data_IF_552164895371
#
_entry.id   IF_552164895371
#
_cell.length_a   1.000
_cell.length_b   1.000
_cell.length_c   1.000
_cell.angle_alpha   90.00
_cell.angle_beta   90.00
_cell.angle_gamma   90.00
#
_symmetry.space_group_name_H-M   'P 1'
#
loop_
_entity.id
_entity.type
_entity.pdbx_description
1 polymer ?
2 non-polymer ?
3 water ?
#
# COMPACT_ATOMS: atom_id res chain seq x y z
N UNK A 6 -10.63 15.27 18.01
CA UNK A 6 -11.63 14.26 17.55
C UNK A 6 -12.24 14.52 16.18
N UNK A 7 -12.30 15.77 15.71
CA UNK A 7 -12.86 16.04 14.38
C UNK A 7 -11.84 15.78 13.26
N UNK A 8 -10.55 15.62 13.55
CA UNK A 8 -9.54 15.33 12.53
C UNK A 8 -9.67 13.89 11.97
N UNK A 9 -10.24 13.05 12.80
CA UNK A 9 -10.52 11.67 12.58
C UNK A 9 -11.97 11.43 12.21
N UNK A 10 -12.81 12.45 12.10
CA UNK A 10 -14.18 12.37 11.62
C UNK A 10 -14.15 11.90 10.17
N UNK A 11 -15.03 11.02 9.71
CA UNK A 11 -15.03 10.45 8.37
C UNK A 11 -14.85 11.31 7.15
N UNK A 12 -15.71 12.30 6.88
CA UNK A 12 -15.54 13.11 5.70
C UNK A 12 -14.19 13.83 5.77
N UNK A 13 -13.90 14.41 6.93
CA UNK A 13 -12.66 15.13 7.11
C UNK A 13 -11.47 14.15 7.00
N UNK A 14 -11.60 12.94 7.57
CA UNK A 14 -10.41 12.05 7.45
C UNK A 14 -10.15 11.70 5.99
N UNK A 15 -11.18 11.42 5.23
CA UNK A 15 -11.07 11.05 3.81
C UNK A 15 -10.40 12.18 3.04
N UNK A 16 -10.91 13.40 3.25
CA UNK A 16 -10.32 14.55 2.56
C UNK A 16 -8.90 14.74 3.03
N UNK A 17 -8.47 14.48 4.26
CA UNK A 17 -7.08 14.62 4.64
C UNK A 17 -6.20 13.57 3.93
N UNK A 18 -6.72 12.34 3.86
CA UNK A 18 -5.96 11.30 3.17
C UNK A 18 -5.83 11.69 1.72
N UNK A 19 -6.90 12.25 1.11
CA UNK A 19 -6.75 12.62 -0.30
C UNK A 19 -5.56 13.55 -0.50
N UNK A 20 -5.40 14.59 0.33
CA UNK A 20 -4.27 15.49 0.16
C UNK A 20 -2.95 14.90 0.58
N UNK A 21 -2.90 13.84 1.34
CA UNK A 21 -1.59 13.23 1.64
C UNK A 21 -1.12 12.27 0.56
N UNK A 22 -1.89 12.09 -0.51
CA UNK A 22 -1.43 11.16 -1.55
C UNK A 22 -0.07 11.50 -2.09
N UNK A 23 0.79 10.54 -2.35
CA UNK A 23 2.13 10.75 -2.86
C UNK A 23 2.03 11.28 -4.29
N UNK A 24 3.11 11.91 -4.71
CA UNK A 24 3.21 12.46 -6.03
C UNK A 24 3.44 11.35 -7.02
N UNK A 25 3.44 11.74 -8.30
CA UNK A 25 3.79 10.77 -9.34
C UNK A 25 5.31 10.56 -9.13
N UNK A 26 5.71 9.30 -9.27
CA UNK A 26 7.13 8.97 -9.19
C UNK A 26 7.59 8.38 -10.53
N UNK A 27 8.68 8.89 -11.04
CA UNK A 27 9.25 8.41 -12.30
C UNK A 27 10.56 7.66 -12.02
N UNK A 28 10.83 6.66 -12.83
CA UNK A 28 12.06 5.85 -12.72
C UNK A 28 13.18 6.66 -13.34
N UNK A 29 12.82 7.42 -14.37
CA UNK A 29 13.73 8.31 -15.07
C UNK A 29 15.03 7.63 -15.47
N UNK A 30 14.89 6.49 -16.13
CA UNK A 30 16.02 5.70 -16.60
C UNK A 30 16.77 6.47 -17.69
N UNK A 31 18.09 6.42 -17.60
CA UNK A 31 19.00 7.09 -18.51
C UNK A 31 19.04 6.44 -19.89
N UNK A 38 17.91 -8.16 -15.52
CA UNK A 38 18.78 -7.19 -14.94
C UNK A 38 18.29 -5.65 -15.00
N UNK A 39 17.60 -5.45 -16.14
CA UNK A 39 17.01 -4.11 -16.26
C UNK A 39 15.63 -4.11 -15.60
N UNK A 40 14.76 -5.08 -15.83
CA UNK A 40 13.46 -4.99 -15.16
C UNK A 40 13.62 -4.98 -13.64
N UNK A 41 14.42 -5.88 -13.08
CA UNK A 41 14.59 -5.88 -11.62
C UNK A 41 15.26 -4.62 -11.14
N UNK A 42 16.18 -4.02 -11.94
CA UNK A 42 16.82 -2.80 -11.48
C UNK A 42 15.77 -1.68 -11.47
N UNK A 43 14.94 -1.64 -12.51
CA UNK A 43 13.92 -0.62 -12.60
C UNK A 43 12.90 -0.78 -11.45
N UNK A 44 12.44 -1.99 -11.18
CA UNK A 44 11.46 -2.12 -10.08
C UNK A 44 12.03 -1.74 -8.74
N UNK A 45 13.30 -2.14 -8.45
CA UNK A 45 13.85 -1.78 -7.15
C UNK A 45 14.22 -0.33 -7.07
N UNK A 46 14.68 0.31 -8.14
CA UNK A 46 14.99 1.74 -8.10
C UNK A 46 13.71 2.55 -7.86
N UNK A 47 12.65 2.10 -8.54
CA UNK A 47 11.35 2.75 -8.38
C UNK A 47 10.86 2.64 -6.94
N UNK A 48 10.91 1.42 -6.37
CA UNK A 48 10.47 1.27 -4.97
C UNK A 48 11.24 2.19 -4.05
N UNK A 49 12.59 2.28 -4.16
CA UNK A 49 13.34 3.14 -3.27
C UNK A 49 12.87 4.58 -3.45
N UNK A 50 12.60 5.02 -4.69
CA UNK A 50 12.11 6.41 -4.82
C UNK A 50 10.73 6.58 -4.15
N UNK A 51 9.84 5.61 -4.34
CA UNK A 51 8.50 5.71 -3.75
C UNK A 51 8.50 5.67 -2.24
N UNK A 52 9.44 4.93 -1.62
CA UNK A 52 9.46 4.86 -0.15
C UNK A 52 9.64 6.17 0.48
N UNK A 53 10.43 7.06 -0.21
CA UNK A 53 10.61 8.37 0.35
C UNK A 53 9.26 9.06 0.55
N UNK A 54 8.40 9.00 -0.47
CA UNK A 54 7.10 9.61 -0.40
C UNK A 54 6.13 8.82 0.49
N UNK A 55 6.33 7.52 0.63
CA UNK A 55 5.42 6.75 1.49
C UNK A 55 5.57 7.21 2.94
N UNK A 56 6.83 7.47 3.35
CA UNK A 56 7.11 7.95 4.69
C UNK A 56 6.40 9.27 4.88
N UNK A 57 6.53 10.16 3.87
CA UNK A 57 5.85 11.44 3.98
C UNK A 57 4.33 11.30 4.11
N UNK A 58 3.77 10.38 3.34
CA UNK A 58 2.34 10.14 3.39
C UNK A 58 1.91 9.66 4.78
N UNK A 59 2.69 8.69 5.29
CA UNK A 59 2.31 8.17 6.64
C UNK A 59 2.23 9.27 7.70
N UNK A 60 3.20 10.20 7.66
CA UNK A 60 3.24 11.29 8.62
C UNK A 60 2.05 12.23 8.51
N UNK A 61 1.34 12.21 7.38
CA UNK A 61 0.15 13.04 7.20
C UNK A 61 -1.12 12.31 7.61
N UNK A 62 -1.12 11.01 7.95
CA UNK A 62 -2.35 10.36 8.40
C UNK A 62 -2.66 10.84 9.80
N UNK A 63 -3.79 11.40 10.10
CA UNK A 63 -4.13 11.91 11.40
C UNK A 63 -3.80 10.91 12.51
N UNK A 64 -3.02 11.34 13.49
CA UNK A 64 -2.63 10.52 14.62
C UNK A 64 -1.37 9.73 14.43
N UNK A 65 -0.91 9.47 13.19
CA UNK A 65 0.28 8.61 13.06
C UNK A 65 1.51 9.09 13.81
N UNK A 66 1.86 10.38 13.72
CA UNK A 66 3.03 10.90 14.42
C UNK A 66 2.79 11.00 15.92
N UNK A 67 1.61 10.74 16.45
CA UNK A 67 1.28 10.74 17.87
C UNK A 67 1.54 9.37 18.46
N UNK A 68 1.80 8.40 17.58
CA UNK A 68 2.13 7.05 18.00
C UNK A 68 3.58 7.11 18.52
N UNK A 69 3.98 6.11 19.31
CA UNK A 69 5.37 6.08 19.71
C UNK A 69 6.25 5.85 18.49
N UNK A 70 7.49 6.32 18.59
CA UNK A 70 8.45 6.15 17.51
C UNK A 70 8.64 4.69 17.17
N UNK A 71 8.62 3.83 18.20
CA UNK A 71 8.76 2.41 18.02
C UNK A 71 7.61 1.91 17.14
N UNK A 72 6.40 2.33 17.41
CA UNK A 72 5.28 1.85 16.58
C UNK A 72 5.37 2.43 15.17
N UNK A 73 5.71 3.70 15.02
CA UNK A 73 5.84 4.29 13.68
C UNK A 73 6.84 3.53 12.83
N UNK A 74 8.04 3.27 13.36
CA UNK A 74 9.03 2.52 12.62
C UNK A 74 8.65 1.07 12.34
N UNK A 75 8.04 0.39 13.33
CA UNK A 75 7.67 -1.01 13.09
C UNK A 75 6.62 -1.12 11.96
N UNK A 76 5.69 -0.16 11.98
CA UNK A 76 4.63 -0.22 10.96
C UNK A 76 5.25 0.05 9.59
N UNK A 77 6.08 1.09 9.49
CA UNK A 77 6.69 1.38 8.20
C UNK A 77 7.57 0.25 7.68
N UNK A 78 8.40 -0.35 8.55
CA UNK A 78 9.26 -1.44 8.09
C UNK A 78 8.46 -2.65 7.65
N UNK A 79 7.34 -2.92 8.27
CA UNK A 79 6.54 -4.09 7.91
C UNK A 79 5.65 -3.89 6.68
N UNK A 80 5.16 -2.69 6.49
CA UNK A 80 4.15 -2.48 5.46
C UNK A 80 4.62 -2.09 4.09
N UNK A 81 5.90 -1.81 3.90
CA UNK A 81 6.31 -1.12 2.66
C UNK A 81 5.94 -1.78 1.36
N UNK A 82 6.21 -3.07 1.17
CA UNK A 82 5.82 -3.68 -0.12
C UNK A 82 4.32 -3.77 -0.24
N UNK A 83 3.61 -4.00 0.87
CA UNK A 83 2.14 -4.06 0.74
C UNK A 83 1.54 -2.72 0.26
N UNK A 84 2.03 -1.65 0.86
CA UNK A 84 1.50 -0.31 0.47
C UNK A 84 1.94 -0.01 -0.94
N UNK A 85 3.17 -0.35 -1.33
CA UNK A 85 3.59 -0.09 -2.70
C UNK A 85 2.68 -0.86 -3.65
N UNK A 86 2.42 -2.15 -3.34
CA UNK A 86 1.60 -2.96 -4.24
C UNK A 86 0.17 -2.49 -4.26
N UNK A 87 -0.41 -2.03 -3.16
CA UNK A 87 -1.81 -1.54 -3.22
C UNK A 87 -1.87 -0.29 -4.12
N UNK A 88 -0.84 0.56 -4.14
CA UNK A 88 -0.86 1.76 -5.01
C UNK A 88 -0.75 1.30 -6.48
N UNK A 89 0.10 0.30 -6.74
CA UNK A 89 0.21 -0.28 -8.08
C UNK A 89 -1.14 -0.81 -8.56
N UNK A 90 -1.87 -1.55 -7.70
CA UNK A 90 -3.14 -2.09 -8.11
C UNK A 90 -4.11 -0.95 -8.39
N UNK A 91 -4.12 0.13 -7.64
CA UNK A 91 -5.06 1.22 -7.91
C UNK A 91 -4.68 1.86 -9.24
N UNK A 92 -3.37 2.05 -9.44
CA UNK A 92 -2.93 2.66 -10.72
C UNK A 92 -3.29 1.80 -11.92
N UNK A 93 -3.38 0.48 -11.77
CA UNK A 93 -3.64 -0.40 -12.88
C UNK A 93 -5.09 -0.88 -12.96
N UNK A 94 -5.96 -0.41 -12.07
CA UNK A 94 -7.31 -0.92 -12.03
C UNK A 94 -8.12 -0.93 -13.30
N UNK A 95 -7.96 0.08 -14.14
CA UNK A 95 -8.79 0.10 -15.36
C UNK A 95 -8.13 -0.50 -16.56
N UNK A 96 -7.00 -1.17 -16.41
CA UNK A 96 -6.27 -1.75 -17.51
C UNK A 96 -5.89 -3.20 -17.40
N UNK A 97 -6.82 -4.06 -17.71
CA UNK A 97 -6.60 -5.49 -17.65
C UNK A 97 -5.32 -5.86 -18.38
N UNK A 98 -4.56 -6.76 -17.79
CA UNK A 98 -3.32 -7.26 -18.32
C UNK A 98 -2.12 -6.35 -18.28
N UNK A 99 -2.24 -5.17 -17.67
CA UNK A 99 -1.10 -4.26 -17.62
C UNK A 99 -0.80 -3.86 -16.17
N UNK A 100 0.46 -3.60 -15.86
CA UNK A 100 0.75 -3.15 -14.50
C UNK A 100 1.38 -1.77 -14.67
N UNK A 101 0.66 -0.76 -14.20
CA UNK A 101 1.22 0.61 -14.34
C UNK A 101 2.08 0.91 -13.12
N UNK A 102 3.33 0.46 -13.12
CA UNK A 102 4.24 0.70 -12.01
C UNK A 102 4.51 2.19 -11.86
N UNK A 103 4.60 2.96 -12.91
CA UNK A 103 4.83 4.40 -12.91
C UNK A 103 4.68 4.83 -14.36
N UNK A 104 4.60 6.24 -14.44
CA UNK A 104 4.48 6.82 -15.77
C UNK A 104 5.35 6.29 -16.90
N UNK A 105 6.64 6.03 -16.72
CA UNK A 105 7.44 5.54 -17.87
N UNK A 106 6.96 3.36 -16.91
CA UNK A 106 7.21 1.96 -16.55
C UNK A 106 5.89 1.23 -16.50
N UNK A 107 5.39 0.91 -17.69
CA UNK A 107 4.13 0.19 -17.83
C UNK A 107 4.49 -1.20 -18.35
N UNK A 108 4.20 -2.24 -17.58
CA UNK A 108 4.57 -3.57 -18.05
C UNK A 108 3.37 -4.45 -18.38
N UNK A 109 3.50 -5.21 -19.47
CA UNK A 109 2.42 -6.13 -19.88
C UNK A 109 2.65 -7.41 -19.08
N UNK A 110 1.61 -8.20 -18.86
CA UNK A 110 1.74 -9.45 -18.12
C UNK A 110 2.88 -10.31 -18.66
N UNK A 111 2.94 -10.53 -19.97
CA UNK A 111 3.95 -11.33 -20.64
C UNK A 111 5.38 -10.89 -20.45
N UNK A 112 5.68 -9.64 -20.12
CA UNK A 112 7.04 -9.22 -19.84
C UNK A 112 7.56 -9.84 -18.55
N UNK A 113 6.68 -10.45 -17.75
CA UNK A 113 7.07 -11.11 -16.52
C UNK A 113 7.76 -12.44 -16.85
N UNK A 114 7.56 -12.96 -18.05
CA UNK A 114 8.17 -14.21 -18.50
C UNK A 114 9.70 -14.14 -18.56
N UNK A 115 10.29 -12.98 -18.76
CA UNK A 115 11.71 -12.78 -18.88
C UNK A 115 12.53 -12.86 -17.60
N UNK A 116 11.94 -12.70 -16.43
CA UNK A 116 12.66 -12.77 -15.17
C UNK A 116 12.13 -13.97 -14.38
N UNK A 117 12.98 -14.88 -13.95
CA UNK A 117 12.47 -16.07 -13.25
C UNK A 117 11.78 -15.72 -11.94
N UNK A 118 10.63 -16.34 -11.74
CA UNK A 118 9.83 -16.14 -10.55
C UNK A 118 8.88 -14.94 -10.66
N UNK A 119 9.13 -13.98 -11.54
CA UNK A 119 8.21 -12.82 -11.61
C UNK A 119 6.85 -13.07 -12.18
N UNK A 120 6.65 -13.97 -13.16
CA UNK A 120 5.32 -14.16 -13.73
C UNK A 120 4.27 -14.50 -12.68
N UNK A 121 4.63 -15.35 -11.73
CA UNK A 121 3.73 -15.73 -10.65
C UNK A 121 3.26 -14.49 -9.87
N UNK A 122 4.21 -13.61 -9.57
CA UNK A 122 3.86 -12.39 -8.82
C UNK A 122 3.02 -11.47 -9.70
N UNK A 123 3.37 -11.30 -10.97
CA UNK A 123 2.53 -10.46 -11.83
C UNK A 123 1.11 -10.97 -11.91
N UNK A 124 0.90 -12.31 -12.05
CA UNK A 124 -0.43 -12.84 -12.13
C UNK A 124 -1.18 -12.64 -10.84
N UNK A 125 -0.52 -12.73 -9.67
CA UNK A 125 -1.31 -12.51 -8.45
C UNK A 125 -1.74 -11.03 -8.38
N UNK A 126 -0.81 -10.17 -8.79
CA UNK A 126 -1.10 -8.70 -8.75
C UNK A 126 -2.24 -8.41 -9.69
N UNK A 127 -2.16 -8.96 -10.91
CA UNK A 127 -3.24 -8.69 -11.89
C UNK A 127 -4.57 -9.29 -11.50
N UNK A 128 -4.58 -10.44 -10.79
CA UNK A 128 -5.86 -11.01 -10.39
C UNK A 128 -6.41 -10.22 -9.21
N UNK A 129 -5.55 -9.74 -8.30
CA UNK A 129 -6.09 -8.96 -7.17
C UNK A 129 -6.66 -7.63 -7.70
N UNK A 130 -5.91 -7.07 -8.65
CA UNK A 130 -6.37 -5.81 -9.26
C UNK A 130 -7.71 -6.04 -9.94
N UNK A 131 -7.83 -7.18 -10.62
CA UNK A 131 -9.11 -7.51 -11.27
C UNK A 131 -10.27 -7.60 -10.31
N UNK A 132 -10.06 -8.13 -9.10
CA UNK A 132 -11.07 -8.26 -8.08
C UNK A 132 -11.51 -6.86 -7.64
N UNK A 133 -10.55 -5.94 -7.43
CA UNK A 133 -10.93 -4.58 -7.04
C UNK A 133 -11.67 -3.90 -8.21
N UNK A 134 -11.34 -4.20 -9.45
CA UNK A 134 -12.08 -3.63 -10.59
C UNK A 134 -13.52 -4.15 -10.63
N UNK A 135 -13.69 -5.46 -10.38
CA UNK A 135 -15.01 -6.06 -10.38
C UNK A 135 -15.86 -5.50 -9.25
N UNK A 136 -15.29 -5.18 -8.10
CA UNK A 136 -16.01 -4.61 -6.97
C UNK A 136 -16.25 -3.11 -7.19
N UNK A 137 -15.63 -2.59 -8.24
CA UNK A 137 -15.76 -1.15 -8.53
C UNK A 137 -15.28 -0.36 -7.32
N UNK A 138 -14.04 -0.62 -6.91
CA UNK A 138 -13.49 0.13 -5.78
C UNK A 138 -13.55 1.65 -5.97
N UNK A 139 -14.08 2.39 -5.01
CA UNK A 139 -14.17 3.85 -5.15
C UNK A 139 -12.90 4.53 -4.69
N UNK A 140 -12.71 5.77 -5.12
CA UNK A 140 -11.53 6.52 -4.70
C UNK A 140 -11.46 6.66 -3.19
N UNK A 141 -12.63 6.99 -2.59
CA UNK A 141 -12.71 7.17 -1.15
C UNK A 141 -12.42 5.84 -0.40
N UNK A 142 -12.85 4.75 -1.00
CA UNK A 142 -12.59 3.43 -0.38
C UNK A 142 -11.12 3.09 -0.50
N UNK A 143 -10.50 3.36 -1.65
CA UNK A 143 -9.07 3.10 -1.80
C UNK A 143 -8.28 3.87 -0.76
N UNK A 144 -8.61 5.15 -0.50
CA UNK A 144 -7.83 5.95 0.46
C UNK A 144 -7.94 5.31 1.87
N UNK A 145 -9.14 4.86 2.22
CA UNK A 145 -9.22 4.23 3.56
C UNK A 145 -8.44 2.91 3.63
N UNK A 146 -8.60 2.07 2.63
CA UNK A 146 -7.93 0.77 2.57
C UNK A 146 -6.43 0.90 2.65
N UNK A 147 -5.84 1.78 1.83
CA UNK A 147 -4.38 1.91 1.88
C UNK A 147 -3.93 2.30 3.28
N UNK A 148 -4.61 3.25 3.95
CA UNK A 148 -4.22 3.59 5.32
C UNK A 148 -4.42 2.39 6.29
N UNK A 149 -5.46 1.60 6.04
CA UNK A 149 -5.64 0.41 6.91
C UNK A 149 -4.50 -0.58 6.72
N UNK A 150 -3.98 -0.71 5.47
CA UNK A 150 -2.86 -1.60 5.22
C UNK A 150 -1.67 -1.15 6.06
N UNK A 151 -1.34 0.15 6.10
CA UNK A 151 -0.21 0.55 6.97
C UNK A 151 -0.52 0.25 8.43
N UNK A 152 -1.68 0.58 8.93
CA UNK A 152 -1.96 0.40 10.36
C UNK A 152 -2.14 -1.01 10.80
N UNK A 153 -2.50 -1.93 9.91
CA UNK A 153 -2.70 -3.35 10.34
C UNK A 153 -1.50 -4.18 10.01
N UNK A 154 -0.37 -3.55 9.63
CA UNK A 154 0.77 -4.33 9.16
C UNK A 154 1.55 -5.15 10.17
N UNK A 155 1.60 -4.66 11.38
CA UNK A 155 2.34 -5.47 12.38
C UNK A 155 1.42 -5.69 13.57
N UNK A 156 1.25 -6.91 14.02
CA UNK A 156 0.39 -7.18 15.17
C UNK A 156 1.07 -6.77 16.49
N UNK A 157 2.40 -6.89 16.52
CA UNK A 157 3.16 -6.56 17.72
C UNK A 157 2.78 -5.31 18.46
N UNK A 158 2.74 -4.16 17.79
CA UNK A 158 2.39 -2.87 18.35
C UNK A 158 1.05 -2.86 19.07
N UNK A 159 0.19 -3.84 18.82
CA UNK A 159 -1.11 -3.98 19.42
C UNK A 159 -1.14 -5.02 20.55
N UNK A 160 -0.28 -6.04 20.48
CA UNK A 160 -0.22 -7.07 21.49
C UNK A 160 1.01 -6.92 22.38
N UNK A 166 1.82 0.81 25.74
CA UNK A 166 0.44 0.81 26.24
C UNK A 166 -0.29 2.06 25.78
N UNK A 167 0.32 3.21 26.06
CA UNK A 167 -0.26 4.48 25.59
C UNK A 167 -0.28 4.42 24.06
N UNK A 168 0.87 4.11 23.48
CA UNK A 168 0.98 4.00 22.03
C UNK A 168 0.14 2.84 21.51
N UNK A 169 -0.01 1.77 22.29
CA UNK A 169 -0.85 0.65 21.89
C UNK A 169 -2.32 1.04 21.83
N UNK A 170 -2.83 1.73 22.85
CA UNK A 170 -4.21 2.18 22.91
C UNK A 170 -4.55 2.97 21.64
N UNK A 171 -3.59 3.84 21.35
CA UNK A 171 -3.62 4.74 20.23
C UNK A 171 -3.70 4.02 18.88
N UNK A 172 -2.94 2.96 18.69
CA UNK A 172 -2.96 2.29 17.38
C UNK A 172 -4.32 1.68 17.11
N UNK A 173 -4.92 1.06 18.13
CA UNK A 173 -6.25 0.49 18.01
C UNK A 173 -7.28 1.56 17.66
N UNK A 174 -7.19 2.69 18.33
CA UNK A 174 -8.06 3.83 18.12
C UNK A 174 -7.94 4.38 16.70
N UNK A 175 -6.69 4.46 16.24
CA UNK A 175 -6.44 4.95 14.91
C UNK A 175 -6.98 3.99 13.86
N UNK A 176 -6.72 2.69 14.07
CA UNK A 176 -7.26 1.70 13.12
C UNK A 176 -8.76 1.69 13.14
N UNK A 177 -9.37 1.88 14.32
CA UNK A 177 -10.82 1.94 14.45
C UNK A 177 -11.39 3.16 13.75
N UNK A 178 -10.72 4.31 13.78
CA UNK A 178 -11.22 5.49 13.10
C UNK A 178 -11.19 5.33 11.58
N UNK A 179 -10.11 4.73 11.08
CA UNK A 179 -10.08 4.57 9.60
C UNK A 179 -11.17 3.62 9.20
N UNK A 180 -11.30 2.50 10.01
CA UNK A 180 -12.40 1.58 9.71
C UNK A 180 -13.73 2.30 9.73
N UNK A 181 -14.00 3.13 10.74
CA UNK A 181 -15.26 3.85 10.79
C UNK A 181 -15.45 4.71 9.54
N UNK A 182 -14.39 5.29 9.02
CA UNK A 182 -14.46 6.12 7.80
C UNK A 182 -14.89 5.28 6.61
N UNK A 183 -14.32 4.08 6.49
CA UNK A 183 -14.64 3.13 5.43
C UNK A 183 -16.12 2.73 5.52
N UNK A 184 -16.58 2.47 6.76
CA UNK A 184 -17.98 2.13 6.97
C UNK A 184 -18.90 3.28 6.56
N UNK A 185 -18.48 4.49 6.84
CA UNK A 185 -19.24 5.69 6.43
C UNK A 185 -19.28 5.81 4.93
N UNK A 186 -18.14 5.61 4.25
CA UNK A 186 -18.11 5.67 2.80
C UNK A 186 -19.07 4.67 2.16
N UNK A 187 -19.07 3.43 2.64
CA UNK A 187 -19.95 2.37 2.14
C UNK A 187 -21.41 2.72 2.40
N UNK A 188 -21.71 3.29 3.53
CA UNK A 188 -23.11 3.64 3.83
C UNK A 188 -23.64 4.73 2.91
N UNK A 189 -22.79 5.66 2.48
CA UNK A 189 -23.19 6.74 1.58
C UNK A 189 -23.57 6.24 0.20
N UNK A 190 -23.16 5.03 -0.18
CA UNK A 190 -23.49 4.43 -1.45
C UNK A 190 -24.98 4.11 -1.57
N UNK A 191 -25.71 4.15 -0.46
CA UNK A 191 -27.13 3.92 -0.43
C UNK A 191 -27.63 2.49 -0.40
N UNK A 192 -26.73 1.51 -0.42
CA UNK A 192 -27.12 0.10 -0.43
C UNK A 192 -27.65 -0.38 0.91
N UNK A 193 -28.33 -1.53 0.90
CA UNK A 193 -28.92 -2.07 2.11
C UNK A 193 -27.91 -2.37 3.22
N UNK A 194 -28.40 -2.51 4.44
CA UNK A 194 -27.51 -2.88 5.55
C UNK A 194 -26.79 -4.19 5.29
N UNK A 195 -27.48 -5.19 4.71
CA UNK A 195 -26.86 -6.47 4.42
C UNK A 195 -25.76 -6.30 3.36
N UNK A 196 -26.08 -5.50 2.35
CA UNK A 196 -25.11 -5.25 1.29
C UNK A 196 -23.96 -4.44 1.86
N UNK A 197 -24.18 -3.52 2.79
CA UNK A 197 -23.08 -2.76 3.36
C UNK A 197 -22.13 -3.76 4.05
N UNK A 198 -22.73 -4.66 4.85
CA UNK A 198 -21.91 -5.63 5.59
C UNK A 198 -21.10 -6.47 4.65
N UNK A 199 -21.69 -6.92 3.56
CA UNK A 199 -21.07 -7.75 2.57
C UNK A 199 -19.96 -6.97 1.84
N UNK A 200 -20.26 -5.68 1.59
CA UNK A 200 -19.14 -4.95 0.85
C UNK A 200 -17.94 -4.76 1.74
N UNK A 201 -18.14 -4.44 3.00
CA UNK A 201 -17.03 -4.31 3.95
C UNK A 201 -16.25 -5.60 4.02
N UNK A 202 -16.96 -6.77 4.08
CA UNK A 202 -16.29 -8.06 4.15
C UNK A 202 -15.51 -8.39 2.88
N UNK A 203 -16.08 -8.09 1.71
CA UNK A 203 -15.41 -8.37 0.45
C UNK A 203 -14.11 -7.55 0.33
N UNK A 204 -14.17 -6.29 0.74
CA UNK A 204 -12.95 -5.45 0.64
C UNK A 204 -11.91 -5.90 1.63
N UNK A 205 -12.35 -6.17 2.87
CA UNK A 205 -11.34 -6.55 3.89
C UNK A 205 -10.76 -7.91 3.60
N UNK A 206 -11.53 -8.87 3.02
CA UNK A 206 -10.96 -10.15 2.65
C UNK A 206 -9.86 -10.00 1.59
N UNK A 207 -10.04 -8.96 0.75
CA UNK A 207 -8.97 -8.70 -0.23
C UNK A 207 -7.68 -8.27 0.39
N UNK A 208 -7.62 -7.72 1.59
CA UNK A 208 -6.40 -7.34 2.25
C UNK A 208 -5.49 -8.57 2.40
N UNK A 209 -6.10 -9.76 2.62
CA UNK A 209 -5.25 -10.95 2.77
C UNK A 209 -4.58 -11.26 1.43
N UNK A 210 -5.24 -10.92 0.30
CA UNK A 210 -4.64 -11.19 -1.01
C UNK A 210 -3.52 -10.14 -1.24
N UNK A 211 -3.66 -8.93 -0.76
CA UNK A 211 -2.57 -7.92 -0.92
C UNK A 211 -1.40 -8.31 -0.04
N UNK A 212 -1.65 -8.86 1.17
CA UNK A 212 -0.58 -9.35 2.04
C UNK A 212 0.16 -10.52 1.36
N UNK A 213 -0.56 -11.43 0.77
CA UNK A 213 0.00 -12.60 0.07
C UNK A 213 0.94 -12.12 -1.04
N UNK A 214 0.44 -11.15 -1.82
CA UNK A 214 1.33 -10.64 -2.88
C UNK A 214 2.61 -10.02 -2.34
N UNK A 215 2.48 -9.24 -1.26
CA UNK A 215 3.65 -8.60 -0.68
C UNK A 215 4.60 -9.67 -0.15
N UNK A 216 4.08 -10.71 0.48
CA UNK A 216 5.02 -11.74 1.00
C UNK A 216 5.75 -12.42 -0.16
N UNK A 217 4.99 -12.72 -1.20
CA UNK A 217 5.67 -13.38 -2.34
C UNK A 217 6.71 -12.44 -2.96
N UNK A 218 6.37 -11.15 -3.06
CA UNK A 218 7.31 -10.18 -3.65
C UNK A 218 8.57 -10.08 -2.81
N UNK A 219 8.45 -10.07 -1.47
CA UNK A 219 9.59 -9.94 -0.60
C UNK A 219 10.48 -11.20 -0.67
N UNK A 220 9.81 -12.31 -0.77
CA UNK A 220 10.57 -13.58 -0.88
C UNK A 220 11.36 -13.57 -2.18
N UNK A 221 10.75 -13.15 -3.26
CA UNK A 221 11.39 -13.08 -4.56
C UNK A 221 12.59 -12.14 -4.54
N UNK A 222 12.38 -10.97 -3.94
CA UNK A 222 13.46 -9.99 -3.86
C UNK A 222 14.65 -10.50 -3.05
N UNK A 223 14.34 -11.15 -1.93
CA UNK A 223 15.41 -11.70 -1.09
C UNK A 223 16.19 -12.81 -1.79
N UNK A 224 15.59 -13.46 -2.76
CA UNK A 224 16.23 -14.51 -3.53
C UNK A 224 17.00 -13.98 -4.73
N UNK A 225 16.94 -12.68 -4.96
CA UNK A 225 17.63 -12.07 -6.07
C UNK A 225 19.12 -11.88 -5.78
N UNK A 226 19.91 -11.91 -6.84
CA UNK A 226 21.34 -11.70 -6.73
C UNK A 226 21.54 -10.18 -6.60
N UNK A 227 22.19 -9.80 -5.52
CA UNK A 227 22.51 -8.43 -5.17
C UNK A 227 22.91 -7.49 -6.30
N UNK A 228 23.67 -7.93 -7.30
CA UNK A 228 24.11 -7.12 -8.42
C UNK A 228 23.02 -6.68 -9.38
N UNK A 229 21.92 -7.42 -9.47
CA UNK A 229 20.83 -7.07 -10.35
C UNK A 229 19.70 -6.35 -9.62
N UNK A 230 20.02 -5.72 -8.49
CA UNK A 230 18.96 -5.05 -7.73
C UNK A 230 19.44 -3.91 -6.87
N UNK A 231 18.58 -2.93 -6.62
CA UNK A 231 18.87 -1.82 -5.70
C UNK A 231 18.52 -2.40 -4.34
N UNK A 232 19.28 -2.19 -3.30
CA UNK A 232 19.05 -2.74 -1.96
C UNK A 232 17.95 -1.94 -1.26
N UNK A 233 16.70 -2.12 -1.73
CA UNK A 233 15.60 -1.34 -1.18
C UNK A 233 15.48 -1.33 0.33
N UNK A 234 15.47 -2.53 0.93
CA UNK A 234 15.26 -2.61 2.37
C UNK A 234 16.29 -1.89 3.21
N UNK A 235 17.58 -2.05 2.83
CA UNK A 235 18.62 -1.33 3.60
C UNK A 235 18.49 0.17 3.41
N UNK A 236 18.09 0.57 2.19
CA UNK A 236 17.87 1.99 1.91
C UNK A 236 16.69 2.53 2.74
N UNK A 237 15.69 1.71 2.98
CA UNK A 237 14.52 2.09 3.75
C UNK A 237 14.89 2.29 5.22
N UNK A 238 15.71 1.34 5.70
CA UNK A 238 16.16 1.44 7.11
C UNK A 238 16.94 2.72 7.32
N UNK A 239 17.76 3.09 6.35
CA UNK A 239 18.53 4.34 6.41
C UNK A 239 17.55 5.51 6.45
N UNK A 240 16.46 5.45 5.66
CA UNK A 240 15.47 6.50 5.68
C UNK A 240 14.81 6.61 7.06
N UNK A 241 14.48 5.46 7.62
CA UNK A 241 13.83 5.44 8.95
C UNK A 241 14.82 5.96 9.99
N UNK A 242 16.10 5.63 9.89
CA UNK A 242 17.06 6.15 10.86
C UNK A 242 17.19 7.66 10.62
N UNK A 243 17.25 8.05 9.35
CA UNK A 243 17.36 9.46 8.97
C UNK A 243 16.20 10.30 9.48
N UNK A 244 15.03 9.71 9.68
CA UNK A 244 13.85 10.37 10.17
C UNK A 244 13.67 10.27 11.69
N UNK A 245 14.57 9.51 12.32
CA UNK A 245 14.44 9.40 13.78
C UNK A 245 15.36 10.50 14.31
N UNK A 246 16.55 10.57 13.72
CA UNK A 246 17.57 11.55 14.06
C UNK A 246 17.14 12.95 13.63
X LIG B 1 11.25 -6.95 -6.27
X LIG B 1 10.96 -8.29 -6.55
X LIG B 1 11.98 -9.23 -6.44
X LIG B 1 9.73 -8.74 -6.96
X LIG B 1 8.69 -7.81 -7.06
X LIG B 1 7.43 -8.14 -7.49
X LIG B 1 8.92 -6.45 -6.81
X LIG B 1 7.86 -5.44 -6.99
X LIG B 1 6.70 -5.67 -7.33
X LIG B 1 8.22 -4.04 -6.68
X LIG B 1 9.49 -3.75 -6.26
X LIG B 1 10.46 -4.71 -6.14
X LIG B 1 10.18 -6.03 -6.42
X LIG B 1 7.34 -2.81 -6.72
X LIG B 1 5.99 -2.85 -6.36
X LIG B 1 5.20 -1.72 -6.38
X LIG B 1 5.74 -0.52 -6.77
X LIG B 1 4.94 0.61 -6.78
X LIG B 1 7.08 -0.42 -7.17
X LIG B 1 7.89 -1.59 -7.14
#
# INVERSE_FOLDING_TARGET
VRELLLDALSPEQLVLTLLEAEPPHVLISRPSAPFTEASMMMSLTKLADKELVHMISWAKKIPGFVELSLFDQVRLLESCWMEVLMMGLMWRSIDHPGKLIFAPDLVLDRDEGKCVEGILEIFDMLLATTSRFRELKLQHKEYLCVKAMILLNSSMYPLVTATQDADSSRKLAHLLNAVTDALVWVIAKSGISSQQQSMRLANLLMLLSHVRHASNKGMEHLLNMKCKNVVPVYDLLLEMLNAHVLRGCKSSITG
GEN C1 C2 O2 C3 C4 O4 C5 C6 O6 C7 C8 O9 C10 C11 C12 C13 C14 O14 C15 C16
#
